data_IF_645895908103
#
_entry.id   IF_645895908103
#
_cell.length_a   1.000
_cell.length_b   1.000
_cell.length_c   1.000
_cell.angle_alpha   90.00
_cell.angle_beta   90.00
_cell.angle_gamma   90.00
#
_symmetry.space_group_name_H-M   'P 1'
#
loop_
_entity.id
_entity.type
_entity.pdbx_description
1 polymer ?
#
# COMPACT_ATOMS: atom_id res chain seq x y z
N UNK A 1 18.64 1.39 6.34
CA UNK A 1 17.37 0.92 5.65
C UNK A 1 16.13 -0.44 6.07
N UNK A 2 15.08 0.05 6.64
CA UNK A 2 14.34 -1.16 7.17
C UNK A 2 13.93 -1.90 5.95
N UNK A 3 14.76 -2.96 5.54
CA UNK A 3 13.48 -3.84 3.93
C UNK A 3 13.09 -4.89 4.63
N UNK A 4 12.51 -5.09 4.93
CA UNK A 4 11.86 -6.70 6.06
C UNK A 4 11.75 -7.67 4.75
N UNK A 5 12.17 -8.30 5.04
CA UNK A 5 11.63 -9.86 3.78
C UNK A 5 10.21 -10.08 3.45
N UNK A 6 10.16 -11.07 2.44
CA UNK A 6 8.79 -11.16 2.46
C UNK A 6 7.66 -11.91 3.36
N UNK A 7 9.66 -12.67 4.26
CA UNK A 7 8.20 -13.23 4.73
C UNK A 7 7.86 -12.52 5.94
N UNK A 8 8.81 -11.67 6.74
CA UNK A 8 8.62 -10.61 7.86
C UNK A 8 6.90 -9.70 7.56
N UNK A 9 6.84 -9.23 6.14
CA UNK A 9 5.92 -8.40 5.84
C UNK A 9 4.41 -9.53 5.99
N UNK A 10 4.43 -10.67 5.51
CA UNK A 10 3.35 -11.33 5.24
C UNK A 10 2.82 -11.75 6.85
N UNK A 11 3.74 -11.91 7.61
CA UNK A 11 3.56 -12.53 9.22
C UNK A 11 3.12 -11.42 9.49
N UNK A 12 3.57 -9.95 9.82
CA UNK A 12 2.93 -8.59 10.13
C UNK A 12 1.57 -8.16 9.39
N UNK A 13 1.23 -8.62 8.47
CA UNK A 13 -0.28 -8.76 7.98
C UNK A 13 -1.75 -9.74 8.51
N UNK A 14 -0.48 -10.92 8.51
CA UNK A 14 -1.36 -11.91 9.06
C UNK A 14 -1.59 -11.78 10.46
N UNK A 15 -0.67 -11.37 11.56
CA UNK A 15 -1.03 -11.38 12.93
C UNK A 15 -1.31 -9.91 13.26
N UNK A 16 -1.37 -8.79 12.42
CA UNK A 16 -2.25 -7.35 12.57
C UNK A 16 -3.98 -7.96 12.29
N UNK A 17 -4.29 -9.03 11.27
CA UNK A 17 -5.22 -9.17 10.68
C UNK A 17 -6.13 -10.07 12.08
N UNK A 18 -5.42 -11.14 13.07
CA UNK A 18 -5.42 -11.86 13.85
C UNK A 18 -6.20 -11.13 14.85
N UNK A 19 -5.08 -10.13 15.33
CA UNK A 19 -5.61 -9.59 16.46
C UNK A 19 -6.59 -8.96 16.67
N UNK A 20 -6.56 -8.07 15.59
CA UNK A 20 -7.99 -7.32 15.23
C UNK A 20 -9.19 -8.22 15.24
N UNK A 21 -9.30 -9.29 14.89
CA UNK A 21 -10.70 -10.05 14.80
C UNK A 21 -10.67 -11.35 16.26
N UNK A 22 -9.61 -10.56 16.90
CA UNK A 22 -10.02 -11.67 18.27
C UNK A 22 -10.24 -10.28 18.99
N UNK A 23 -9.92 -9.32 19.35
CA UNK A 23 -9.89 -8.03 20.32
C UNK A 23 -8.73 -7.76 20.98
N UNK A 24 -7.35 -8.37 20.25
CA UNK A 24 -6.14 -8.22 21.36
C UNK A 24 -5.61 -6.39 20.89
N UNK A 25 -4.76 -6.37 21.55
CA UNK A 25 -4.33 -5.12 21.66
C UNK A 25 -3.78 -4.78 20.30
N UNK A 26 -3.42 -4.21 19.82
CA UNK A 26 -2.66 -3.59 18.47
C UNK A 26 -1.58 -2.44 18.28
N UNK A 27 -0.42 -2.66 17.61
CA UNK A 27 0.28 -1.48 17.56
C UNK A 27 -0.06 -0.25 16.37
N UNK A 28 0.18 0.98 16.84
CA UNK A 28 0.00 1.76 16.38
C UNK A 28 0.24 1.52 14.44
N UNK A 29 1.33 0.69 14.35
CA UNK A 29 1.46 0.42 12.86
C UNK A 29 0.44 -0.84 12.58
N UNK A 30 0.50 -1.15 13.37
CA UNK A 30 -0.79 -2.70 12.87
C UNK A 30 -2.37 -2.33 12.57
N UNK A 31 -2.72 -0.99 13.83
CA UNK A 31 -3.85 -0.04 13.63
C UNK A 31 -3.72 0.39 12.25
N UNK A 32 -2.75 0.81 11.77
CA UNK A 32 -2.79 1.72 10.40
C UNK A 32 -3.36 0.62 9.48
N UNK A 33 -2.48 -0.18 9.88
CA UNK A 33 -2.69 -2.00 8.85
C UNK A 33 -3.94 -2.10 8.49
N UNK A 34 -4.24 -2.80 9.84
CA UNK A 34 -5.91 -2.80 10.03
C UNK A 34 -6.93 -2.26 9.14
N UNK A 35 -6.98 -0.74 9.59
CA UNK A 35 -7.82 0.46 8.28
C UNK A 35 -7.88 -0.03 6.98
N UNK A 36 -6.55 -0.37 6.77
CA UNK A 36 -6.52 -0.78 4.87
C UNK A 36 -6.73 -1.70 5.04
N UNK A 37 -7.11 -3.08 5.91
CA UNK A 37 -7.26 -4.86 5.84
C UNK A 37 -8.89 -4.51 5.72
N UNK A 38 -9.85 -3.61 6.75
CA UNK A 38 -11.64 -3.67 6.43
C UNK A 38 -11.44 -3.03 5.36
N UNK A 39 -11.21 -2.30 4.86
CA UNK A 39 -11.21 -1.53 3.24
C UNK A 39 -11.47 -2.86 2.05
N UNK A 40 -10.61 -3.92 2.31
CA UNK A 40 -10.29 -4.77 1.22
C UNK A 40 -10.62 -6.05 2.09
N UNK A 41 -11.98 -6.71 2.01
CA UNK A 41 -12.63 -7.38 2.01
C UNK A 41 -11.97 -8.87 0.70
N UNK A 42 -11.83 -8.41 -0.29
CA UNK A 42 -10.86 -9.43 -0.91
C UNK A 42 -9.73 -9.87 -0.51
N UNK A 43 -8.77 -9.28 0.43
CA UNK A 43 -7.94 -10.03 0.85
C UNK A 43 -7.90 -10.67 2.33
N UNK A 44 -9.44 -10.94 3.16
CA UNK A 44 -9.54 -11.47 4.11
C UNK A 44 -9.41 -13.06 4.37
N UNK A 45 -9.55 -13.47 3.38
CA UNK A 45 -9.34 -15.25 3.04
C UNK A 45 -8.03 -15.73 2.76
N UNK A 46 -6.83 -14.70 2.43
CA UNK A 46 -5.65 -14.78 2.09
C UNK A 46 -5.29 -14.39 4.09
N UNK A 47 -5.45 -13.43 4.33
CA UNK A 47 -4.96 -13.09 5.88
C UNK A 47 -5.21 -13.94 6.68
N UNK A 48 -6.45 -14.99 6.90
CA UNK A 48 -6.95 -16.15 7.44
C UNK A 48 -6.25 -17.43 7.20
N UNK A 49 -5.88 -17.39 5.87
CA UNK A 49 -5.39 -18.75 5.55
C UNK A 49 -3.74 -19.25 5.77
N UNK A 50 -3.63 -20.71 6.29
CA UNK A 50 -2.62 -20.97 7.09
C UNK A 50 -1.39 -21.24 5.77
N UNK A 51 -1.97 -21.34 4.64
CA UNK A 51 -1.26 -21.14 3.63
C UNK A 51 -0.41 -20.01 3.00
N UNK A 52 -1.15 -19.02 3.49
CA UNK A 52 -0.91 -17.43 3.12
C UNK A 52 0.88 -17.32 3.04
N UNK A 53 1.70 -17.73 3.57
CA UNK A 53 2.87 -17.67 4.09
C UNK A 53 3.64 -18.19 2.91
N UNK A 54 3.73 -19.22 2.11
CA UNK A 54 3.98 -20.01 1.14
C UNK A 54 3.27 -19.88 -0.56
N UNK A 55 2.10 -18.95 -0.18
CA UNK A 55 1.37 -19.06 -1.30
C UNK A 55 1.63 -18.04 -2.55
N UNK A 56 1.74 -18.31 -3.80
CA UNK A 56 2.45 -17.65 -4.82
C UNK A 56 1.17 -16.84 -5.36
N UNK A 57 1.09 -15.57 -6.02
CA UNK A 57 0.61 -14.95 -6.32
C UNK A 57 1.10 -14.03 -7.63
N UNK A 58 0.95 -15.19 -8.92
CA UNK A 58 1.60 -14.03 -10.21
C UNK A 58 0.19 -13.55 -10.87
N UNK A 59 1.04 -12.47 -11.65
CA UNK A 59 0.50 -11.90 -12.57
C UNK A 59 -0.46 -12.51 -13.47
N UNK A 60 -0.20 -13.83 -13.90
CA UNK A 60 -0.54 -14.66 -14.83
C UNK A 60 -1.62 -14.94 -14.33
N UNK A 61 -2.12 -15.34 -13.05
CA UNK A 61 -3.29 -15.88 -12.84
C UNK A 61 -4.23 -14.85 -12.04
N UNK A 62 -3.74 -13.58 -12.72
CA UNK A 62 -4.68 -12.42 -12.33
C UNK A 62 -4.97 -11.55 -11.67
N UNK A 63 -3.91 -11.89 -10.20
CA UNK A 63 -4.56 -12.07 -8.91
C UNK A 63 -3.73 -11.10 -8.35
N UNK A 64 -3.81 -10.08 -8.09
CA UNK A 64 -3.54 -9.24 -7.38
C UNK A 64 -2.50 -9.62 -6.29
N UNK A 65 -1.31 -9.36 -5.09
CA UNK A 65 -1.16 -9.88 -4.62
C UNK A 65 -1.03 -9.34 -3.18
N UNK A 66 -1.94 -9.50 -2.11
CA UNK A 66 -2.44 -8.70 -1.59
C UNK A 66 -1.50 -8.01 -0.19
N UNK A 67 -0.57 -8.67 0.23
CA UNK A 67 1.03 -8.02 1.04
C UNK A 67 1.22 -7.08 0.13
N UNK A 68 1.52 -7.05 -1.20
CA UNK A 68 1.80 -6.10 -1.72
C UNK A 68 1.47 -4.77 -1.73
N UNK A 69 -0.05 -5.40 -2.12
CA UNK A 69 -1.31 -4.04 -2.36
C UNK A 69 -1.27 -3.26 -0.93
N UNK A 70 -1.42 -4.06 0.11
CA UNK A 70 -1.57 -3.42 1.74
C UNK A 70 0.02 -2.78 1.84
N UNK A 71 0.92 -3.30 1.66
CA UNK A 71 2.11 -2.89 1.77
C UNK A 71 2.66 -1.52 1.29
N UNK A 72 1.99 -1.35 0.43
CA UNK A 72 1.82 0.06 -0.76
C UNK A 72 0.64 1.08 -0.13
N UNK A 73 -0.14 0.33 0.42
CA UNK A 73 -1.42 1.54 1.49
C UNK A 73 -0.37 2.13 2.20
N UNK A 74 0.39 1.36 2.97
CA UNK A 74 1.17 1.63 4.26
C UNK A 74 2.57 2.67 3.68
N UNK A 75 2.88 2.53 2.56
CA UNK A 75 4.25 3.62 1.93
C UNK A 75 3.04 4.88 2.23
N UNK A 76 2.05 4.61 1.29
CA UNK A 76 1.33 5.88 1.18
C UNK A 76 1.09 6.68 2.14
N UNK A 77 0.56 6.18 3.21
CA UNK A 77 0.11 6.42 4.41
C UNK A 77 1.03 7.24 5.32
N UNK A 78 2.47 6.57 5.32
CA UNK A 78 3.63 7.21 5.86
C UNK A 78 3.89 8.25 4.70
N UNK A 79 4.16 8.52 3.37
CA UNK A 79 4.48 9.73 2.76
C UNK A 79 3.52 10.65 3.04
N UNK A 80 2.17 10.43 3.22
CA UNK A 80 1.41 11.67 3.84
C UNK A 80 1.41 12.42 4.91
N UNK A 81 2.13 11.31 5.62
CA UNK A 81 2.29 11.31 6.98
C UNK A 81 3.75 12.96 6.93
N UNK A 82 4.48 12.30 6.27
CA UNK A 82 5.45 13.22 6.45
C UNK A 82 5.64 14.47 5.41
N UNK A 83 4.71 14.10 4.52
CA UNK A 83 4.88 15.09 3.24
C UNK A 83 5.95 14.97 2.23
N UNK A 84 5.67 13.75 1.94
CA UNK A 84 7.03 13.28 1.21
C UNK A 84 6.28 11.85 0.08
N UNK A 85 7.09 12.23 -1.40
CA UNK A 85 7.72 13.57 -1.74
C UNK A 85 6.78 15.00 -1.21
N UNK A 86 7.44 16.46 -1.24
CA UNK A 86 6.87 17.65 -0.79
C UNK A 86 5.67 17.74 -1.97
N UNK A 87 4.51 18.14 -1.27
CA UNK A 87 3.27 18.15 -2.59
C UNK A 87 2.36 16.98 -2.17
N UNK A 88 2.79 15.83 -1.61
CA UNK A 88 1.73 14.72 -1.48
C UNK A 88 0.72 14.96 -0.77
N UNK A 89 0.63 15.49 0.09
CA UNK A 89 -0.42 15.64 0.64
C UNK A 89 -1.69 17.08 -0.04
N UNK A 90 -0.87 17.96 -0.29
CA UNK A 90 -2.29 19.14 -0.82
C UNK A 90 -2.43 18.27 -2.58
N UNK A 91 -1.72 17.68 -2.73
CA UNK A 91 -2.56 16.59 -4.39
C UNK A 91 -3.41 15.80 -3.53
N UNK A 92 -3.19 14.58 -2.57
CA UNK A 92 -4.19 13.92 -2.32
C UNK A 92 -5.40 14.77 -1.72
N UNK A 93 -5.42 15.80 -0.97
CA UNK A 93 -6.54 16.57 -0.68
C UNK A 93 -7.12 17.28 -1.56
N UNK A 94 -6.52 17.01 -2.79
CA UNK A 94 -7.52 17.71 -4.24
C UNK A 94 -8.04 16.13 -4.34
N UNK A 95 -7.25 15.17 -4.58
CA UNK A 95 -8.14 13.89 -5.00
C UNK A 95 -9.06 13.31 -3.99
N UNK A 96 -9.07 13.75 -3.20
CA UNK A 96 -10.13 13.39 -2.34
C UNK A 96 -11.22 14.68 -2.12
N UNK A 97 -10.98 15.80 -2.62
CA UNK A 97 -12.13 16.51 -2.74
C UNK A 97 -13.12 16.08 -3.75
N UNK A 98 -12.51 15.13 -5.39
CA UNK A 98 -13.15 14.72 -6.12
C UNK A 98 -13.73 13.50 -6.03
N UNK A 99 -13.94 12.44 -4.53
CA UNK A 99 -13.98 11.25 -4.28
C UNK A 99 -14.21 11.00 -3.08
N UNK A 100 -13.69 9.94 -2.59
CA UNK A 100 -12.98 9.52 -1.03
C UNK A 100 -11.65 9.25 -1.08
N UNK A 101 -11.28 9.00 0.47
CA UNK A 101 -9.98 8.77 0.76
C UNK A 101 -9.18 7.41 0.09
N UNK A 102 -10.39 5.96 -0.17
CA UNK A 102 -10.20 4.93 -0.84
C UNK A 102 -9.15 5.14 -2.16
N UNK A 103 -10.26 5.87 -2.93
CA UNK A 103 -10.19 6.09 -4.61
C UNK A 103 -8.56 6.80 -4.35
N UNK A 104 -8.59 7.94 -3.68
CA UNK A 104 -7.76 8.83 -3.82
C UNK A 104 -6.20 7.67 -3.32
N UNK A 105 -6.09 7.09 -2.11
CA UNK A 105 -5.08 6.51 -2.48
C UNK A 105 -4.68 5.73 -3.82
N UNK A 106 -5.72 5.14 -4.02
CA UNK A 106 -5.92 4.25 -4.83
C UNK A 106 -4.86 4.80 -6.57
N UNK A 107 -5.36 6.11 -7.12
CA UNK A 107 -5.25 7.00 -7.77
C UNK A 107 -3.23 7.33 -7.78
N UNK A 108 -3.13 7.78 -6.17
CA UNK A 108 -1.52 7.49 -5.62
C UNK A 108 -0.88 6.35 -5.90
N UNK A 109 -1.04 5.27 -5.46
CA UNK A 109 -0.91 3.44 -6.04
C UNK A 109 -0.53 3.83 -6.95
N UNK A 110 -1.48 4.01 -8.14
CA UNK A 110 -1.11 3.39 -9.65
C UNK A 110 -0.15 4.25 -9.90
N UNK A 111 0.46 5.33 -9.52
CA UNK A 111 1.85 6.72 -9.57
C UNK A 111 2.76 6.33 -8.87
N UNK A 112 2.50 5.02 -8.03
CA UNK A 112 3.34 4.77 -6.97
C UNK A 112 3.89 3.22 -7.91
N UNK A 113 2.72 2.56 -8.27
CA UNK A 113 3.40 1.65 -9.26
C UNK A 113 4.51 1.30 -10.02
N UNK A 114 4.21 2.51 -10.89
CA UNK A 114 4.73 3.20 -12.39
C UNK A 114 5.83 2.81 -11.87
N UNK A 115 6.42 4.36 -11.04
CA UNK A 115 7.67 4.99 -10.83
C UNK A 115 8.72 3.36 -10.44
N UNK A 116 7.93 2.74 -9.43
CA UNK A 116 8.76 1.30 -8.69
C UNK A 116 8.91 0.53 -10.24
N UNK A 117 7.91 -0.10 -11.03
CA UNK A 117 8.21 -0.49 -12.24
C UNK A 117 9.65 -0.46 -12.95
N UNK A 118 9.32 1.17 -12.96
CA UNK A 118 10.44 1.57 -14.22
C UNK A 118 11.48 1.50 -13.67
N UNK A 119 11.78 1.88 -12.49
CA UNK A 119 13.06 2.02 -11.20
C UNK A 119 13.26 0.05 -11.21
N UNK A 120 12.74 -0.66 -11.26
CA UNK A 120 12.88 -1.97 -11.08
C UNK A 120 13.73 -2.49 -12.80
N UNK A 121 12.88 -1.97 -13.58
CA UNK A 121 13.15 -2.28 -15.01
C UNK A 121 14.70 -1.49 -15.40
N UNK A 122 14.83 -0.24 -15.15
CA UNK A 122 16.24 0.03 -15.36
C UNK A 122 17.02 0.30 -14.06
N UNK A 123 16.88 -0.41 -13.29
CA UNK A 123 18.29 -0.77 -12.34
C UNK A 123 18.69 0.38 -11.43
N UNK A 124 17.68 1.81 -11.74
CA UNK A 124 18.11 3.04 -11.17
C UNK A 124 17.07 3.37 -9.97
N UNK A 125 17.23 3.92 -8.88
CA UNK A 125 16.78 4.53 -8.10
C UNK A 125 15.32 4.74 -8.08
N UNK A 126 14.69 4.78 -7.11
CA UNK A 126 12.92 5.88 -7.77
C UNK A 126 13.36 6.94 -8.26
N UNK A 127 12.22 7.68 -9.01
CA UNK A 127 12.38 8.85 -9.54
C UNK A 127 11.18 9.25 -8.58
N UNK A 128 11.71 10.14 -7.79
CA UNK A 128 10.86 10.67 -6.83
C UNK A 128 9.89 11.94 -7.28
N UNK A 129 10.36 12.82 -8.31
CA UNK A 129 9.85 13.87 -9.05
C UNK A 129 9.03 13.37 -10.16
N UNK A 130 9.37 12.00 -10.71
CA UNK A 130 8.66 11.86 -11.64
C UNK A 130 7.18 11.64 -11.04
N UNK A 131 7.40 10.91 -9.63
CA UNK A 131 6.24 10.36 -8.69
C UNK A 131 5.13 11.57 -8.66
N UNK A 132 5.95 12.48 -7.91
CA UNK A 132 5.09 13.99 -7.07
C UNK A 132 4.07 14.72 -8.45
N UNK A 133 5.14 14.23 -10.13
CA UNK A 133 4.46 14.85 -11.12
C UNK A 133 3.25 14.09 -11.55
N UNK A 134 3.11 12.70 -11.68
CA UNK A 134 1.87 12.01 -11.79
C UNK A 134 0.72 11.67 -11.00
N UNK A 135 1.47 12.37 -9.57
CA UNK A 135 0.06 12.15 -8.64
C UNK A 135 -0.57 13.84 -8.82
N UNK A 136 0.11 14.81 -9.34
CA UNK A 136 -0.11 15.97 -9.83
C UNK A 136 -1.25 16.09 -10.67
N UNK A 137 -0.76 15.40 -11.93
CA UNK A 137 -1.62 15.16 -13.27
C UNK A 137 -2.87 14.22 -12.44
N UNK A 138 -2.71 13.25 -12.08
CA UNK A 138 -4.19 12.82 -11.63
C UNK A 138 -5.01 14.06 -10.45
N UNK A 139 -4.09 14.74 -10.14
CA UNK A 139 -4.96 15.65 -9.12
C UNK A 139 -5.56 16.91 -9.81
N UNK A 140 -5.10 17.04 -11.14
CA UNK A 140 -5.59 18.31 -11.78
C UNK A 140 -6.85 17.91 -12.73
N UNK A 141 -7.27 16.65 -13.57
CA UNK A 141 -7.94 16.08 -14.07
C UNK A 141 -9.20 16.46 -13.57
#
# INVERSE_FOLDING_TARGET
>A
MFNPSRDQVREFFIEAWRKHRTGELVTPLESMAVDWMVKHPEYHQDLESPEAMTAEYSVEKGRTNPFLHLSMHLAIAEQLSIDHPPGIRAAYQRLVARGDAHHAVHEIMECLGQVVWEAQRLGTPMDTDAYIELIRQRAER
#
